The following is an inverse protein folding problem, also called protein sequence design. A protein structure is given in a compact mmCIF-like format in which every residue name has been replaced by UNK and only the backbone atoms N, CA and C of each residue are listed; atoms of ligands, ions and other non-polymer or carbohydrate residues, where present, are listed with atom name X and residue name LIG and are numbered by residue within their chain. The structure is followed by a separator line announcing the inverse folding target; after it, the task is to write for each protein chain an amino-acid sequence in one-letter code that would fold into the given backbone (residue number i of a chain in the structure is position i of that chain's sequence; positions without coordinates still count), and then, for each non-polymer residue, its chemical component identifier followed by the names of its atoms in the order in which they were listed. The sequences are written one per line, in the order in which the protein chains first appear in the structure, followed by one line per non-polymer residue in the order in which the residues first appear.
data_IF_392343340240
#
_entry.id   IF_392343340240
#
_cell.length_a   1.000
_cell.length_b   1.000
_cell.length_c   1.000
_cell.angle_alpha   90.00
_cell.angle_beta   90.00
_cell.angle_gamma   90.00
#
_symmetry.space_group_name_H-M   'P 1'
#
loop_
_entity.id
_entity.type
_entity.pdbx_description
1 polymer ?
#
# COMPACT_ATOMS: atom_id res chain seq x y z
N UNK A 1 1.18 13.10 -24.50
CA UNK A 1 0.82 12.80 -23.72
C UNK A 1 0.85 13.30 -22.03
N UNK A 2 0.03 13.93 -20.96
CA UNK A 2 0.89 14.29 -19.64
C UNK A 2 2.07 13.14 -19.14
N UNK A 3 2.90 13.25 -18.46
CA UNK A 3 3.72 12.58 -17.26
C UNK A 3 2.53 12.69 -16.12
N UNK A 4 1.94 11.64 -16.18
CA UNK A 4 1.08 11.16 -15.41
C UNK A 4 1.55 10.25 -14.17
N UNK A 5 1.02 10.00 -12.83
CA UNK A 5 1.24 8.84 -12.17
C UNK A 5 0.10 8.40 -11.02
N UNK A 6 0.39 7.14 -10.67
CA UNK A 6 -0.68 6.37 -10.10
C UNK A 6 -0.17 6.51 -8.91
N UNK A 7 -1.45 7.13 -7.85
CA UNK A 7 -1.35 7.11 -6.34
C UNK A 7 -2.65 5.68 -6.06
N UNK A 8 -1.80 5.21 -5.50
CA UNK A 8 -2.73 3.66 -4.90
C UNK A 8 -2.74 3.42 -3.01
N UNK A 9 -3.74 3.66 -2.99
CA UNK A 9 -4.58 3.89 -1.27
C UNK A 9 -3.48 2.28 -0.42
N UNK A 10 -3.80 2.55 0.72
CA UNK A 10 -3.89 1.44 1.98
C UNK A 10 -5.51 0.66 1.69
N UNK A 11 -5.34 -0.62 2.47
CA UNK A 11 -6.77 -0.97 1.98
C UNK A 11 -6.63 -2.37 2.72
N UNK A 12 -5.40 -3.24 3.01
CA UNK A 12 -5.32 -4.28 3.60
C UNK A 12 -5.56 -5.50 2.44
N UNK A 13 -6.73 -5.93 2.72
CA UNK A 13 -6.85 -6.92 1.12
C UNK A 13 -7.43 -6.53 0.34
N UNK A 14 -8.19 -5.68 0.89
CA UNK A 14 -9.11 -4.89 -0.51
C UNK A 14 -8.05 -4.07 -1.48
N UNK A 15 -6.73 -4.11 -1.25
CA UNK A 15 -5.48 -4.11 -2.32
C UNK A 15 -5.52 -5.12 -2.98
N UNK A 16 -5.90 -5.78 -3.45
CA UNK A 16 -6.41 -6.89 -4.66
C UNK A 16 -7.33 -6.03 -5.83
N UNK A 17 -8.15 -5.15 -5.19
CA UNK A 17 -8.79 -4.51 -6.69
C UNK A 17 -7.58 -3.33 -7.03
N UNK A 18 -6.43 -2.65 -6.39
CA UNK A 18 -5.38 -2.28 -7.01
C UNK A 18 -4.91 -3.26 -8.42
N UNK A 19 -4.95 -4.29 -8.02
CA UNK A 19 -4.52 -5.12 -9.21
C UNK A 19 -5.39 -5.31 -10.65
N UNK A 20 -6.54 -5.12 -10.67
CA UNK A 20 -7.72 -5.36 -11.46
C UNK A 20 -7.82 -3.72 -11.94
N UNK A 21 -7.19 -2.71 -11.34
CA UNK A 21 -7.30 -1.22 -11.94
C UNK A 21 -5.87 -1.06 -12.93
N UNK A 22 -4.82 -1.67 -12.31
CA UNK A 22 -3.34 -1.91 -13.10
C UNK A 22 -3.94 -2.43 -14.26
N UNK A 23 -4.20 -3.69 -14.10
CA UNK A 23 -4.89 -4.76 -15.15
C UNK A 23 -5.55 -4.31 -16.56
N UNK A 24 -6.82 -3.49 -15.71
CA UNK A 24 -7.28 -2.92 -16.67
C UNK A 24 -7.13 -1.88 -17.62
N UNK A 25 -6.30 -0.80 -16.96
CA UNK A 25 -5.41 0.54 -17.42
C UNK A 25 -4.12 0.31 -18.58
N UNK A 26 -4.28 -1.37 -18.68
CA UNK A 26 -3.03 -1.65 -19.46
C UNK A 26 -3.53 -2.08 -20.54
N UNK A 27 -4.93 -2.48 -20.35
CA UNK A 27 -5.85 -3.23 -21.27
C UNK A 27 -6.30 -2.14 -22.68
N UNK A 28 -6.43 -0.85 -21.55
CA UNK A 28 -5.93 0.51 -21.85
C UNK A 28 -5.11 0.82 -23.14
N UNK A 29 -4.04 0.30 -22.58
CA UNK A 29 -2.74 0.85 -22.98
C UNK A 29 -1.72 1.99 -21.96
N UNK A 30 -2.57 1.81 -21.24
CA UNK A 30 -2.10 3.02 -20.20
C UNK A 30 -1.17 2.25 -19.15
N UNK A 31 0.00 2.80 -19.34
CA UNK A 31 0.90 2.34 -17.99
C UNK A 31 1.72 3.46 -17.33
N UNK A 32 1.44 3.62 -15.92
CA UNK A 32 1.65 4.42 -15.20
C UNK A 32 3.16 4.67 -15.20
N UNK A 33 3.57 6.23 -15.63
CA UNK A 33 5.24 6.47 -15.41
C UNK A 33 5.86 6.95 -14.56
N UNK A 34 4.49 6.87 -13.16
CA UNK A 34 5.21 7.18 -11.98
C UNK A 34 4.33 6.67 -10.91
N UNK A 35 4.32 6.20 -9.74
CA UNK A 35 3.96 5.33 -9.19
C UNK A 35 4.25 6.10 -7.35
N UNK A 36 3.12 5.76 -6.95
CA UNK A 36 2.81 6.02 -5.02
C UNK A 36 1.96 5.66 -4.40
N UNK A 37 2.45 4.87 -2.82
CA UNK A 37 1.40 3.99 -2.92
C UNK A 37 2.11 3.90 -1.21
N UNK A 38 0.68 3.34 -0.14
CA UNK A 38 0.55 3.49 0.99
C UNK A 38 0.10 2.12 1.63
N UNK A 39 0.86 1.30 2.23
CA UNK A 39 0.73 0.00 2.96
C UNK A 39 -0.12 -1.52 1.28
N UNK A 40 -0.71 -1.95 1.36
CA UNK A 40 -1.24 -2.61 0.65
C UNK A 40 -1.15 -2.23 -1.31
N UNK A 41 -1.26 -0.72 -0.94
CA UNK A 41 -1.14 0.33 -2.67
C UNK A 41 0.26 0.33 -2.61
N UNK A 42 1.07 0.60 -1.82
CA UNK A 42 2.61 0.78 -1.38
C UNK A 42 3.24 -0.65 -1.91
N UNK A 43 2.67 -1.92 -1.64
CA UNK A 43 3.53 -3.23 -2.02
C UNK A 43 2.95 -3.58 -3.73
N UNK A 44 1.73 -2.92 -3.82
CA UNK A 44 1.80 -3.18 -5.43
C UNK A 44 2.50 -2.01 -6.15
N UNK A 45 2.22 -0.84 -5.79
CA UNK A 45 3.51 0.17 -6.81
C UNK A 45 4.93 -0.37 -6.45
N UNK A 46 5.55 -0.74 -5.33
CA UNK A 46 6.66 -1.19 -4.96
C UNK A 46 6.95 -1.96 -6.12
N UNK A 47 6.15 -3.54 -6.32
CA UNK A 47 6.90 -4.02 -7.26
C UNK A 47 6.90 -3.98 -8.72
N UNK A 48 5.60 -3.42 -8.80
CA UNK A 48 5.34 -2.60 -10.16
C UNK A 48 6.73 -1.96 -10.54
N UNK A 49 7.07 -0.80 -9.19
CA UNK A 49 8.01 -0.23 -9.69
C UNK A 49 9.72 -0.48 -10.31
N UNK A 50 9.29 -2.41 -9.83
CA UNK A 50 10.59 -3.02 -10.36
C UNK A 50 10.89 -3.48 -11.76
N UNK A 51 9.07 -3.53 -12.45
CA UNK A 51 9.19 -3.48 -13.68
C UNK A 51 8.32 -4.91 -13.43
N UNK A 52 7.75 -5.52 -12.56
CA UNK A 52 7.17 -6.71 -12.72
C UNK A 52 5.92 -6.92 -13.30
N UNK A 53 5.63 -7.77 -14.17
CA UNK A 53 4.41 -7.95 -14.81
C UNK A 53 3.04 -7.96 -14.25
N UNK A 54 2.53 -7.18 -14.69
CA UNK A 54 0.92 -6.98 -13.62
C UNK A 54 0.48 -8.23 -13.01
N UNK A 55 0.24 -9.13 -14.30
CA UNK A 55 -0.35 -10.60 -14.39
C UNK A 55 0.60 -11.55 -13.55
N UNK A 56 1.94 -11.46 -13.32
CA UNK A 56 3.02 -12.37 -12.30
C UNK A 56 2.31 -11.76 -11.33
N UNK A 57 2.16 -10.39 -10.61
CA UNK A 57 1.58 -10.27 -9.23
C UNK A 57 0.32 -10.18 -8.57
N UNK A 58 -0.54 -10.48 -10.04
CA UNK A 58 -2.16 -10.69 -9.99
C UNK A 58 -1.54 -11.96 -9.17
N UNK A 59 -0.93 -13.05 -9.94
CA UNK A 59 -0.90 -14.48 -9.73
C UNK A 59 -0.43 -14.60 -8.66
N UNK A 60 0.92 -13.92 -8.11
CA UNK A 60 1.43 -14.06 -6.50
C UNK A 60 0.44 -13.76 -5.86
N UNK A 61 -0.49 -12.47 -5.55
CA UNK A 61 -1.44 -12.46 -4.61
C UNK A 61 -2.52 -13.65 -4.86
N UNK A 62 -2.70 -14.30 -6.01
CA UNK A 62 -3.64 -14.98 -5.47
C UNK A 62 -3.27 -16.71 -5.07
N UNK A 63 -1.75 -17.00 -4.93
CA UNK A 63 -1.50 -17.61 -4.10
C UNK A 63 -1.44 -17.48 -2.94
N UNK A 64 -1.15 -16.05 -2.42
CA UNK A 64 -1.29 -15.94 -1.20
C UNK A 64 -2.80 -15.74 -0.42
N UNK A 65 -3.76 -15.86 -1.34
CA UNK A 65 -5.28 -15.44 -0.78
C UNK A 65 -5.53 -16.65 -0.42
N UNK A 66 -5.21 -17.87 -1.57
CA UNK A 66 -5.65 -19.67 -1.75
C UNK A 66 -4.90 -19.97 0.12
N UNK A 67 -4.02 -19.75 0.25
CA UNK A 67 -3.39 -20.01 1.45
C UNK A 67 -2.52 -18.87 2.34
N UNK A 68 -3.12 -18.02 3.36
CA UNK A 68 -2.85 -17.33 3.45
C UNK A 68 -2.02 -17.34 4.89
N UNK A 69 -2.76 -18.75 5.36
CA UNK A 69 -1.76 -18.73 6.57
C UNK A 69 -0.05 -19.77 6.56
N UNK A 70 -0.01 -20.01 5.33
CA UNK A 70 1.41 -20.12 4.84
C UNK A 70 2.12 -18.74 4.97
N UNK A 71 1.87 -17.70 4.40
CA UNK A 71 2.30 -16.47 4.22
C UNK A 71 2.64 -15.67 5.47
N UNK A 72 1.43 -15.23 6.38
CA UNK A 72 1.46 -14.92 7.41
C UNK A 72 1.35 -15.64 8.76
N UNK A 73 2.33 -15.73 9.21
CA UNK A 73 2.54 -16.62 10.43
C UNK A 73 2.04 -16.14 11.42
N UNK A 74 1.28 -16.75 12.52
CA UNK A 74 1.09 -16.18 13.91
C UNK A 74 2.13 -16.44 14.78
N UNK A 75 2.53 -15.09 15.23
CA UNK A 75 3.47 -14.92 16.58
C UNK A 75 2.99 -15.09 17.78
N UNK A 76 1.87 -16.27 17.96
CA UNK A 76 1.43 -16.58 19.23
C UNK A 76 1.98 -16.89 20.31
N UNK A 77 3.10 -17.77 20.06
CA UNK A 77 3.89 -18.02 21.50
C UNK A 77 4.62 -17.69 21.76
N UNK A 78 5.14 -16.53 21.16
CA UNK A 78 6.38 -15.39 21.58
C UNK A 78 5.39 -14.42 22.07
N UNK A 79 4.54 -14.42 21.47
CA UNK A 79 3.19 -13.16 22.33
C UNK A 79 2.63 -13.53 23.67
N UNK A 80 2.92 -14.43 23.80
CA UNK A 80 2.42 -15.63 25.28
C UNK A 80 4.03 -15.13 26.48
N UNK A 81 5.15 -15.55 25.80
CA UNK A 81 6.21 -15.44 26.24
C UNK A 81 6.56 -14.37 27.10
N UNK A 82 6.36 -13.02 25.88
CA UNK A 82 6.69 -11.77 26.08
C UNK A 82 5.73 -11.30 27.50
N UNK A 83 4.56 -11.98 27.20
CA UNK A 83 3.62 -11.33 28.10
C UNK A 83 3.85 -11.85 29.70
N UNK A 84 4.46 -13.04 29.29
CA UNK A 84 5.13 -13.78 30.66
C UNK A 84 6.21 -13.30 31.22
N UNK A 85 6.90 -12.33 30.31
CA UNK A 85 8.49 -11.65 30.55
C UNK A 85 9.52 -13.18 30.53
N UNK A 86 9.24 -14.00 29.46
CA UNK A 86 9.97 -15.06 29.38
C UNK A 86 10.60 -15.03 28.11
N UNK A 87 10.49 -13.93 27.13
CA UNK A 87 10.40 -13.97 25.71
C UNK A 87 10.80 -12.53 25.35
N UNK A 88 11.75 -12.53 24.13
CA UNK A 88 12.06 -10.87 23.34
C UNK A 88 10.70 -10.39 23.20
N UNK A 89 10.39 -9.14 22.83
CA UNK A 89 9.43 -7.97 22.63
C UNK A 89 9.28 -8.75 21.42
N UNK A 90 7.83 -8.77 21.15
CA UNK A 90 6.90 -8.86 19.45
C UNK A 90 6.10 -7.80 19.43
N UNK A 91 7.04 -6.83 18.05
CA UNK A 91 6.19 -6.00 17.94
C UNK A 91 5.04 -6.53 16.81
N UNK A 92 4.57 -7.34 16.75
CA UNK A 92 3.39 -7.41 15.84
C UNK A 92 2.56 -8.73 16.22
N UNK A 93 1.80 -9.66 15.77
CA UNK A 93 0.66 -10.76 15.87
C UNK A 93 1.27 -11.36 14.85
N UNK A 94 1.22 -10.95 12.89
CA UNK A 94 1.35 -11.85 12.16
C UNK A 94 3.08 -11.82 11.88
N UNK A 95 3.81 -12.65 11.13
CA UNK A 95 5.22 -11.92 10.58
C UNK A 95 4.70 -12.38 9.28
N UNK A 96 5.11 -11.54 8.07
CA UNK A 96 4.71 -11.71 6.60
C UNK A 96 6.10 -11.84 5.96
N UNK A 97 7.38 -12.72 6.21
CA UNK A 97 7.98 -12.48 5.93
C UNK A 97 8.36 -14.01 4.76
N UNK A 98 6.94 -14.38 4.97
CA UNK A 98 6.92 -15.44 3.78
C UNK A 98 6.51 -14.93 2.34
N UNK A 99 5.41 -13.79 3.01
CA UNK A 99 4.64 -12.75 1.68
C UNK A 99 5.76 -11.93 0.68
N UNK A 100 6.56 -11.30 2.03
CA UNK A 100 7.23 -10.56 1.09
C UNK A 100 7.99 -11.11 0.67
N UNK A 101 8.84 -12.62 0.80
CA UNK A 101 9.52 -13.42 0.57
C UNK A 101 9.26 -13.85 -1.08
N UNK A 102 7.69 -13.84 -0.91
CA UNK A 102 6.81 -14.51 -2.21
C UNK A 102 7.09 -13.09 -2.87
N UNK A 103 6.65 -11.68 -2.99
CA UNK A 103 6.79 -10.93 -4.08
C UNK A 103 8.32 -10.37 -4.19
N UNK A 104 8.62 -10.38 -3.47
CA UNK A 104 10.52 -10.20 -4.18
C UNK A 104 10.74 -11.00 -4.89
N UNK A 105 10.27 -12.42 -5.07
CA UNK A 105 10.60 -13.86 -5.81
C UNK A 105 10.56 -13.04 -7.18
N UNK A 106 9.21 -12.58 -7.40
CA UNK A 106 9.46 -11.76 -8.83
C UNK A 106 10.32 -11.31 -9.46
N UNK A 107 11.18 -10.50 -8.62
CA UNK A 107 12.21 -9.55 -8.99
C UNK A 107 13.20 -9.94 -8.45
N UNK A 108 14.11 -11.42 -8.67
CA UNK A 108 15.52 -11.81 -7.91
C UNK A 108 16.46 -11.26 -7.75
N UNK A 109 16.81 -10.08 -9.09
CA UNK A 109 17.89 -9.34 -9.45
C UNK A 109 17.76 -8.43 -8.67
N UNK A 110 16.65 -7.72 -8.02
CA UNK A 110 16.39 -6.17 -7.27
C UNK A 110 17.01 -6.61 -5.77
N UNK A 111 17.56 -6.12 -5.19
CA UNK A 111 17.77 -5.73 -3.97
C UNK A 111 17.07 -4.34 -2.91
N UNK A 112 17.39 -3.00 -3.65
CA UNK A 112 17.45 -1.84 -3.14
C UNK A 112 16.09 -1.38 -3.17
N UNK A 113 15.58 -0.16 -3.14
CA UNK A 113 15.08 1.04 -3.85
C UNK A 113 15.64 1.58 -4.72
N UNK A 114 16.94 1.30 -4.81
CA UNK A 114 17.35 2.11 -6.26
C UNK A 114 17.43 1.05 -7.70
N UNK A 115 16.56 -0.07 -7.57
CA UNK A 115 16.61 -0.92 -8.38
C UNK A 115 15.93 -0.86 -9.12
N UNK A 116 14.52 0.24 -8.76
CA UNK A 116 13.24 1.12 -9.18
C UNK A 116 13.55 1.08 -10.71
N UNK A 117 12.35 0.57 -11.54
CA UNK A 117 12.44 0.95 -12.88
C UNK A 117 11.80 2.39 -13.65
N UNK A 118 10.87 2.52 -12.64
CA UNK A 118 9.62 3.51 -12.97
C UNK A 118 9.79 4.42 -11.61
N UNK A 119 10.22 5.50 -11.76
CA UNK A 119 10.02 6.36 -10.50
C UNK A 119 8.92 6.10 -9.35
N UNK A 120 9.14 5.60 -8.26
CA UNK A 120 8.43 4.93 -7.24
C UNK A 120 8.69 5.78 -5.88
N UNK A 121 7.71 6.02 -4.97
CA UNK A 121 7.28 6.57 -3.47
C UNK A 121 6.30 5.52 -2.49
N UNK A 122 6.86 5.06 -1.49
CA UNK A 122 6.24 4.36 -0.42
C UNK A 122 6.50 5.19 0.56
N UNK A 123 4.88 5.73 1.27
CA UNK A 123 4.94 6.20 2.63
C UNK A 123 4.93 5.11 3.67
N UNK A 124 6.08 5.40 4.91
CA UNK A 124 5.59 4.97 6.12
C UNK A 124 5.82 5.91 7.50
N UNK A 125 5.84 5.34 8.37
CA UNK A 125 6.21 5.92 9.81
C UNK A 125 7.22 5.56 10.25
N UNK A 126 8.36 6.10 10.86
CA UNK A 126 9.28 5.93 11.72
C UNK A 126 8.77 5.96 13.01
N UNK A 127 8.58 4.76 13.94
CA UNK A 127 8.47 4.92 15.41
C UNK A 127 9.42 5.65 16.73
N UNK A 128 10.68 5.78 15.81
CA UNK A 128 11.72 5.98 17.15
C UNK A 128 11.73 7.66 16.48
N UNK A 129 11.71 7.89 15.46
CA UNK A 129 11.97 9.39 15.43
C UNK A 129 10.81 10.10 15.30
N UNK A 130 9.54 9.27 15.25
CA UNK A 130 7.50 9.79 15.77
C UNK A 130 7.69 11.06 14.16
N UNK A 131 7.93 10.45 12.78
CA UNK A 131 7.80 10.67 11.80
C UNK A 131 7.67 10.06 11.03
N UNK A 132 6.70 10.82 9.93
CA UNK A 132 6.43 10.17 8.27
C UNK A 132 8.03 9.84 7.66
N UNK A 133 7.67 8.80 7.09
CA UNK A 133 9.20 8.13 6.15
C UNK A 133 8.54 8.11 4.90
N UNK A 134 9.00 8.72 3.87
CA UNK A 134 8.91 7.87 2.44
C UNK A 134 10.23 7.08 1.90
N UNK A 135 10.17 6.17 1.47
CA UNK A 135 11.10 5.50 0.31
C UNK A 135 10.57 5.97 -1.12
N UNK A 136 11.36 6.34 -1.57
CA UNK A 136 11.76 7.46 -3.16
C UNK A 136 12.42 7.11 -3.90
N UNK A 137 12.66 6.85 -4.93
CA UNK A 137 13.48 6.44 -6.35
C UNK A 137 13.21 7.10 -7.71
N UNK A 138 13.85 7.81 -7.92
CA UNK A 138 14.52 8.67 -7.54
C UNK A 138 14.29 9.86 -6.78
N UNK A 139 15.37 10.18 -6.37
CA UNK A 139 15.38 10.87 -5.24
C UNK A 139 14.51 12.95 -5.78
N UNK A 140 13.90 12.45 -4.58
CA UNK A 140 12.57 13.63 -5.01
C UNK A 140 12.36 14.43 -3.87
N UNK A 141 12.36 15.80 -3.68
CA UNK A 141 11.51 17.06 -2.62
C UNK A 141 10.49 16.37 -1.94
N UNK A 142 10.41 16.17 -0.33
CA UNK A 142 9.25 16.03 -0.04
C UNK A 142 8.11 16.80 0.00
N UNK A 143 6.95 16.59 -0.30
CA UNK A 143 5.64 17.53 -0.47
C UNK A 143 5.99 18.61 0.97
N UNK A 144 5.31 19.29 0.71
CA UNK A 144 5.35 20.79 1.44
C UNK A 144 5.10 20.42 2.49
N UNK A 145 3.39 19.52 2.75
CA UNK A 145 2.63 19.32 3.99
C UNK A 145 3.81 18.11 4.69
N UNK A 146 4.46 18.51 5.48
CA UNK A 146 4.89 17.44 6.55
C UNK A 146 6.74 17.58 6.88
N UNK A 147 7.29 16.76 7.94
CA UNK A 147 8.33 16.39 8.12
C UNK A 147 8.66 15.12 7.99
N UNK A 148 8.64 15.45 6.93
CA UNK A 148 9.19 14.06 6.03
C UNK A 148 10.62 13.63 5.79
N UNK A 149 10.57 12.28 6.61
CA UNK A 149 12.30 11.66 6.29
C UNK A 149 12.10 10.53 4.65
N UNK A 150 13.19 11.19 3.99
CA UNK A 150 13.51 10.73 2.82
C UNK A 150 14.73 9.81 2.71
N UNK A 151 14.23 8.19 2.37
CA UNK A 151 14.84 7.31 2.46
C UNK A 151 15.61 6.85 0.67
N UNK A 152 16.28 7.11 0.05
CA UNK A 152 16.68 6.73 -1.47
C UNK A 152 17.12 5.34 -1.56
N UNK A 153 17.97 4.80 -0.64
CA UNK A 153 18.24 3.36 -0.96
C UNK A 153 18.51 2.60 0.40
N UNK A 154 16.78 2.32 0.49
CA UNK A 154 16.69 1.22 1.52
C UNK A 154 16.45 -0.46 0.96
N UNK A 155 16.86 -1.48 1.94
CA UNK A 155 16.71 -2.94 1.28
C UNK A 155 15.13 -2.83 1.29
N UNK A 156 14.83 -3.28 -0.33
CA UNK A 156 13.40 -3.59 -0.86
C UNK A 156 12.78 -4.15 0.85
N UNK A 157 13.20 -5.47 0.99
CA UNK A 157 12.50 -5.93 2.45
C UNK A 157 12.09 -5.14 3.71
N UNK A 158 12.59 -4.12 3.83
CA UNK A 158 12.54 -2.92 4.86
C UNK A 158 11.24 -1.98 4.10
N UNK A 159 11.94 -1.41 3.14
CA UNK A 159 10.65 -0.62 2.56
C UNK A 159 9.12 -1.33 2.06
N UNK A 160 8.77 -2.62 1.72
CA UNK A 160 7.54 -3.45 1.32
C UNK A 160 7.21 -3.55 2.86
N UNK A 161 8.10 -4.09 3.88
CA UNK A 161 7.33 -4.17 5.03
C UNK A 161 7.52 -3.38 5.87
N UNK A 162 7.97 -2.13 6.17
CA UNK A 162 7.20 -0.75 6.24
C UNK A 162 6.07 -0.46 5.75
N UNK A 163 5.98 -0.45 4.62
CA UNK A 163 4.68 0.17 3.95
C UNK A 163 3.72 -0.05 4.63
N UNK A 164 3.88 -1.78 4.89
CA UNK A 164 2.68 -2.53 4.98
C UNK A 164 2.26 -2.94 6.68
N UNK A 165 3.01 -2.69 7.62
CA UNK A 165 3.06 -3.00 8.77
C UNK A 165 2.25 -2.09 9.65
N UNK A 166 0.90 -2.51 9.55
CA UNK A 166 -0.25 -2.32 9.59
C UNK A 166 0.10 -2.79 11.97
N UNK A 167 0.04 -1.65 12.69
CA UNK A 167 0.13 -1.84 13.91
C UNK A 167 -0.39 -3.16 14.59
N UNK A 168 0.05 -3.48 15.54
CA UNK A 168 -0.07 -4.99 16.15
C UNK A 168 -0.30 -5.70 15.42
N UNK A 169 -0.87 -5.58 14.16
CA UNK A 169 -1.33 -6.44 13.39
C UNK A 169 0.14 -7.69 12.53
N UNK A 170 0.95 -7.04 12.09
CA UNK A 170 2.15 -7.74 11.42
C UNK A 170 3.93 -6.51 12.13
N UNK A 171 4.36 -7.92 12.28
CA UNK A 171 5.90 -7.56 12.79
C UNK A 171 6.25 -6.87 11.95
N UNK A 172 6.55 -5.08 12.58
CA UNK A 172 7.44 -4.69 11.86
C UNK A 172 8.60 -4.13 11.61
N UNK A 173 8.88 -4.35 10.40
CA UNK A 173 10.49 -4.41 10.20
C UNK A 173 11.35 -3.47 11.28
N UNK A 174 12.28 -3.77 11.39
CA UNK A 174 13.64 -2.81 12.13
C UNK A 174 14.95 -2.98 11.96
N UNK A 175 15.63 -2.02 11.73
CA UNK A 175 17.12 -1.87 11.10
C UNK A 175 17.80 -1.08 12.63
N UNK A 176 19.00 -1.12 12.81
CA UNK A 176 19.57 -0.19 13.68
C UNK A 176 19.00 0.77 14.50
N UNK A 177 18.32 1.51 13.58
CA UNK A 177 18.17 2.94 13.78
C UNK A 177 16.70 3.40 13.44
N UNK A 178 15.75 2.86 13.14
CA UNK A 178 14.68 2.91 13.01
C UNK A 178 13.79 1.37 13.37
N UNK A 179 12.06 1.71 13.56
CA UNK A 179 11.05 0.88 13.74
C UNK A 179 10.25 1.26 12.66
N UNK A 180 9.94 0.83 11.43
CA UNK A 180 8.66 1.11 10.80
C UNK A 180 7.14 0.35 11.00
N UNK A 181 6.55 1.34 10.53
CA UNK A 181 5.05 0.72 10.66
C UNK A 181 4.11 1.62 9.40
N UNK A 182 3.14 0.69 9.32
CA UNK A 182 2.43 1.33 8.30
C UNK A 182 1.95 2.75 7.51
N UNK A 183 2.51 3.40 6.23
CA UNK A 183 2.43 4.34 5.56
C UNK A 183 0.83 5.32 5.75
N UNK A 184 0.11 4.23 5.91
CA UNK A 184 -1.25 5.02 5.80
C UNK A 184 -1.85 5.74 7.00
N UNK A 185 -0.78 5.60 7.91
CA UNK A 185 -0.67 6.26 9.33
C UNK A 185 -0.48 7.63 9.16
N UNK A 186 0.43 7.77 8.05
CA UNK A 186 0.83 8.97 7.69
C UNK A 186 0.05 10.00 6.57
N UNK A 187 0.28 8.77 5.57
CA UNK A 187 -0.99 8.94 3.91
C UNK A 187 -1.04 8.34 3.27
N UNK A 188 -2.04 7.66 3.44
CA UNK A 188 -3.26 6.66 2.98
C UNK A 188 -3.45 6.46 1.84
N UNK A 189 -2.99 8.02 1.05
CA UNK A 189 -3.14 7.84 -0.51
C UNK A 189 -2.59 8.85 -1.11
N UNK A 190 -0.98 8.77 -1.09
CA UNK A 190 0.25 9.43 -1.42
C UNK A 190 0.25 10.12 -2.86
N UNK A 191 -0.34 10.75 -3.42
CA UNK A 191 -1.05 11.56 -4.64
C UNK A 191 0.06 12.92 -4.55
N UNK A 192 0.50 13.04 -3.45
CA UNK A 192 1.22 14.42 -3.57
C UNK A 192 2.88 14.15 -3.74
N UNK A 193 3.01 12.60 -3.36
CA UNK A 193 4.25 11.96 -3.84
C UNK A 193 4.71 11.49 -5.09
N UNK A 194 3.83 11.37 -5.72
CA UNK A 194 3.51 11.60 -7.67
C UNK A 194 3.71 12.75 -7.94
N UNK A 195 2.97 13.65 -7.34
CA UNK A 195 3.75 14.93 -7.86
C UNK A 195 5.26 15.91 -7.74
N UNK A 196 4.94 14.69 -6.55
CA UNK A 196 6.80 15.14 -5.75
C UNK A 196 7.77 14.89 -6.81
N UNK A 197 7.64 13.32 -7.58
CA UNK A 197 8.45 12.48 -8.62
C UNK A 197 7.69 13.44 -10.35
N UNK A 198 7.75 14.29 -10.38
CA UNK A 198 6.94 14.94 -11.66
C UNK A 198 5.57 14.61 -12.41
N UNK A 199 4.55 14.18 -11.47
CA UNK A 199 3.80 13.77 -12.49
C UNK A 199 2.54 15.17 -12.39
N UNK A 200 2.43 15.29 -13.87
CA UNK A 200 1.60 16.94 -14.11
C UNK A 200 -0.28 16.50 -13.52
N UNK A 201 -0.38 15.00 -13.62
CA UNK A 201 -1.65 14.47 -13.64
C UNK A 201 -1.48 13.27 -12.64
N UNK A 202 -2.60 13.11 -11.82
CA UNK A 202 -2.66 12.39 -11.08
C UNK A 202 -3.90 11.27 -10.59
N UNK A 203 -4.01 9.93 -11.19
CA UNK A 203 -4.78 8.93 -10.78
C UNK A 203 -4.80 8.52 -9.49
N UNK A 204 -5.61 8.57 -8.79
CA UNK A 204 -5.38 7.90 -7.84
C UNK A 204 -6.75 6.75 -7.41
N UNK A 205 -6.11 5.98 -6.70
CA UNK A 205 -7.36 4.85 -6.11
C UNK A 205 -7.46 4.82 -4.76
N UNK A 206 -8.51 5.06 -4.83
CA UNK A 206 -9.09 5.44 -3.22
C UNK A 206 -9.73 3.58 -2.48
N UNK A 207 -9.44 3.29 -1.66
CA UNK A 207 -9.68 1.77 -1.11
C UNK A 207 -10.99 2.17 0.19
N UNK A 208 -11.85 1.95 0.58
CA UNK A 208 -12.75 2.40 1.28
C UNK A 208 -13.00 1.34 2.22
N UNK A 209 -13.60 0.90 3.63
CA UNK A 209 -13.85 -0.59 4.67
C UNK A 209 -15.12 0.87 4.63
N UNK A 210 -15.92 1.24 3.98
CA UNK A 210 -17.49 1.71 4.06
C UNK A 210 -18.14 0.96 4.21
N UNK A 211 -18.25 0.15 5.91
CA UNK A 211 -18.93 -0.77 6.36
C UNK A 211 -19.20 -0.04 7.36
N UNK A 212 -20.77 -0.09 7.98
CA UNK A 212 -21.14 0.87 9.72
C UNK A 212 -20.84 -0.62 10.19
N UNK A 213 -20.16 -0.55 10.91
CA UNK A 213 -19.99 -1.66 12.13
C UNK A 213 -20.97 -1.83 12.90
N UNK A 214 -21.35 -2.76 13.35
CA UNK A 214 -22.08 -2.67 14.24
C UNK A 214 -21.80 -2.61 15.69
N UNK A 215 -22.06 -2.02 16.83
CA UNK A 215 -21.67 -1.36 17.85
C UNK A 215 -21.79 -2.59 19.02
N UNK A 216 -22.36 -3.96 18.66
CA UNK A 216 -22.61 -4.80 19.66
C UNK A 216 -21.50 -6.12 18.84
N UNK A 217 -20.58 -6.28 18.06
CA UNK A 217 -20.18 -7.14 18.02
C UNK A 217 -18.54 -6.48 18.41
N UNK A 218 -18.30 -5.55 18.17
CA UNK A 218 -16.34 -4.78 18.26
C UNK A 218 -15.37 -5.66 19.02
N UNK A 219 -15.23 -6.45 18.69
CA UNK A 219 -13.49 -7.21 19.21
C UNK A 219 -12.91 -6.08 19.28
N UNK A 220 -11.71 -6.36 20.17
CA UNK A 220 -10.35 -5.75 20.71
C UNK A 220 -9.77 -5.14 18.72
N UNK A 221 -9.26 -6.44 18.49
CA UNK A 221 -8.99 -5.87 17.31
C UNK A 221 -9.73 -5.22 15.91
N UNK A 222 -11.06 -5.33 15.73
CA UNK A 222 -11.60 -4.40 14.98
C UNK A 222 -12.18 -3.06 16.09
N UNK A 223 -11.47 -2.83 17.16
CA UNK A 223 -11.25 -1.63 17.76
C UNK A 223 -10.37 -0.72 17.16
N UNK A 224 -9.02 -1.59 17.38
CA UNK A 224 -8.03 -1.24 17.31
C UNK A 224 -7.82 -0.58 15.92
N UNK A 225 -8.23 -1.71 14.56
CA UNK A 225 -8.08 -1.30 12.98
C UNK A 225 -9.29 0.25 13.23
N UNK A 226 -10.05 -0.24 13.49
CA UNK A 226 -11.13 1.30 13.12
C UNK A 226 -10.56 2.71 13.80
N UNK A 227 -9.74 2.24 15.49
CA UNK A 227 -9.01 4.17 15.62
C UNK A 227 -8.12 4.04 14.72
N UNK A 228 -7.20 3.23 14.02
CA UNK A 228 -6.24 3.36 13.27
C UNK A 228 -6.57 3.82 11.87
N UNK A 229 -7.93 3.49 11.03
CA UNK A 229 -8.84 3.84 10.41
C UNK A 229 -9.49 5.51 10.44
N UNK A 230 -9.81 5.88 11.92
CA UNK A 230 -10.13 7.12 11.70
C UNK A 230 -9.15 8.05 11.83
N UNK A 231 -8.41 7.89 12.43
CA UNK A 231 -6.55 8.92 12.73
C UNK A 231 -6.36 8.85 10.77
N UNK A 232 -6.26 7.60 9.95
CA UNK A 232 -5.79 7.75 8.69
C UNK A 232 -6.91 8.94 7.73
N UNK A 233 -8.31 8.79 7.83
CA UNK A 233 -9.28 9.13 7.22
C UNK A 233 -9.13 11.36 7.61
N UNK A 234 -9.45 11.26 8.82
CA UNK A 234 -8.98 12.83 9.04
C UNK A 234 -7.50 13.31 8.89
N UNK A 235 -6.78 12.59 9.05
CA UNK A 235 -5.58 13.04 7.89
C UNK A 235 -5.40 13.26 6.99
N UNK A 236 -6.14 12.61 6.17
CA UNK A 236 -6.49 12.52 4.81
C UNK A 236 -7.87 13.50 4.21
N UNK A 237 -8.51 13.62 4.68
CA UNK A 237 -9.63 15.18 4.45
C UNK A 237 -9.36 16.72 5.34
N UNK A 238 -7.92 16.59 5.53
CA UNK A 238 -7.25 18.01 5.67
C UNK A 238 -6.33 17.68 4.14
N UNK A 239 -5.75 17.09 3.53
CA UNK A 239 -4.85 17.67 1.95
C UNK A 239 -5.32 18.43 0.76
N UNK A 240 -5.13 19.40 0.58
CA UNK A 240 -5.80 19.55 -0.99
C UNK A 240 -4.22 19.15 -1.51
N UNK A 241 -4.60 18.64 -3.18
CA UNK A 241 -3.46 17.98 -3.81
C UNK A 241 -3.13 18.81 -4.50
N UNK A 242 -1.36 18.76 -4.77
CA UNK A 242 -0.90 19.68 -5.51
C UNK A 242 -1.10 20.13 -6.97
N UNK A 243 -2.22 19.28 -7.52
CA UNK A 243 -2.49 19.44 -8.89
C UNK A 243 -3.71 18.75 -9.63
N UNK A 244 -3.86 18.56 -10.58
CA UNK A 244 -5.26 18.05 -11.30
C UNK A 244 -5.35 16.73 -10.76
N UNK A 245 -5.96 15.81 -9.83
CA UNK A 245 -6.36 14.37 -9.55
C UNK A 245 -7.84 13.77 -9.88
N UNK A 246 -7.65 12.76 -10.55
CA UNK A 246 -9.23 12.06 -10.60
C UNK A 246 -8.75 10.38 -9.93
N UNK A 247 -10.17 10.83 -9.15
CA UNK A 247 -9.66 9.56 -7.75
C UNK A 247 -10.84 8.50 -8.16
N UNK A 248 -10.38 7.04 -8.31
CA UNK A 248 -11.33 6.12 -8.76
C UNK A 248 -11.40 5.58 -7.37
N UNK A 249 -13.14 4.90 -7.46
CA UNK A 249 -13.03 4.39 -6.15
C UNK A 249 -13.59 3.01 -6.07
N UNK A 250 -13.02 1.78 -6.15
CA UNK A 250 -13.44 0.14 -6.86
C UNK A 250 -14.17 0.23 -5.55
N UNK A 251 -15.52 -0.38 -6.08
CA UNK A 251 -16.36 -0.99 -5.01
C UNK A 251 -15.72 -2.35 -4.63
N UNK A 252 -15.73 -2.23 -2.78
CA UNK A 252 -14.86 -2.66 -1.94
C UNK A 252 -16.09 -2.84 -1.18
N UNK A 253 -17.38 -3.06 -0.95
CA UNK A 253 -18.45 -2.81 0.18
C UNK A 253 -18.36 -4.23 -0.08
N UNK A 254 -18.74 -5.01 1.35
CA UNK A 254 -19.42 -5.97 2.05
C UNK A 254 -18.14 -6.74 2.06
N UNK A 255 -16.85 -6.80 1.97
CA UNK A 255 -15.23 -7.72 1.65
C UNK A 255 -15.05 -7.05 3.19
N UNK A 256 -14.91 -8.34 4.77
CA UNK A 256 -14.25 -8.38 5.83
C UNK A 256 -12.65 -7.73 5.78
N UNK A 257 -12.00 -7.37 6.40
CA UNK A 257 -10.85 -6.93 6.40
C UNK A 257 -9.80 -7.90 6.57
N UNK A 258 -9.83 -9.25 6.46
CA UNK A 258 -9.10 -10.64 6.05
C UNK A 258 -9.98 -11.58 5.18
N UNK A 259 -10.57 -11.22 4.07
CA UNK A 259 -11.64 -11.35 3.55
C UNK A 259 -10.88 -11.93 2.13
N UNK A 260 -9.88 -13.46 2.33
CA UNK A 260 -8.78 -13.11 1.74
C UNK A 260 -9.68 -14.49 -0.02
N UNK A 261 -10.86 -15.19 0.82
CA UNK A 261 -11.18 -15.42 -0.31
C UNK A 261 -12.64 -14.49 -1.54
N UNK A 262 -12.24 -13.70 -1.29
CA UNK A 262 -12.97 -12.61 -1.87
C UNK A 262 -11.58 -11.79 -3.55
N UNK A 263 -10.17 -12.13 -3.11
CA UNK A 263 -9.47 -12.07 -4.34
C UNK A 263 -9.88 -11.25 -5.58
N UNK A 264 -10.84 -12.35 -6.16
CA UNK A 264 -11.40 -12.28 -7.36
C UNK A 264 -12.21 -11.66 -7.60
N UNK A 265 -12.74 -11.42 -6.52
CA UNK A 265 -13.96 -10.19 -6.52
C UNK A 265 -13.76 -8.82 -6.37
N UNK A 266 -12.37 -8.49 -6.39
CA UNK A 266 -11.81 -7.88 -5.80
C UNK A 266 -11.14 -6.95 -7.07
N UNK A 267 -10.38 -8.09 -7.27
CA UNK A 267 -9.88 -7.77 -8.65
C UNK A 267 -10.37 -7.37 -9.99
N UNK A 268 -11.64 -8.10 -9.65
CA UNK A 268 -13.39 -7.85 -10.53
C UNK A 268 -13.64 -6.13 -10.63
N UNK A 269 -13.34 -6.12 -9.75
CA UNK A 269 -14.07 -4.63 -8.97
C UNK A 269 -13.04 -3.23 -9.71
N UNK A 270 -11.78 -3.78 -9.28
CA UNK A 270 -10.96 -2.75 -9.73
C UNK A 270 -10.85 -2.77 -11.46
N UNK A 271 -10.96 -3.56 -11.55
CA UNK A 271 -10.92 -3.44 -13.52
C UNK A 271 -12.42 -3.02 -14.05
N UNK A 272 -13.49 -3.33 -12.96
CA UNK A 272 -14.85 -2.69 -13.75
C UNK A 272 -14.32 -1.15 -13.44
N UNK A 273 -14.19 -0.49 -12.13
CA UNK A 273 -14.20 0.96 -12.29
C UNK A 273 -13.65 1.51 -13.54
N UNK A 274 -12.56 0.85 -13.77
CA UNK A 274 -11.21 1.50 -15.01
C UNK A 274 -12.41 1.67 -15.73
N UNK A 275 -12.97 0.40 -16.44
CA UNK A 275 -14.07 0.40 -17.83
C UNK A 275 -15.05 1.18 -17.68
N UNK A 276 -15.73 1.35 -16.74
CA UNK A 276 -16.98 2.54 -16.63
C UNK A 276 -16.43 3.46 -16.49
N UNK A 277 -15.17 3.90 -15.95
CA UNK A 277 -14.80 5.38 -16.41
C UNK A 277 -13.32 5.50 -17.48
N UNK A 278 -13.58 4.67 -18.74
CA UNK A 278 -12.41 4.73 -19.41
C UNK A 278 -11.93 6.15 -20.30
N UNK A 279 -13.30 6.34 -20.70
CA UNK A 279 -13.24 7.93 -21.75
C UNK A 279 -13.18 8.82 -20.60
N UNK A 280 -13.52 8.76 -19.33
CA UNK A 280 -13.10 10.00 -18.26
C UNK A 280 -12.00 9.81 -18.21
N UNK A 281 -11.12 8.81 -17.81
CA UNK A 281 -9.62 8.39 -17.79
C UNK A 281 -8.84 8.90 -19.02
N UNK A 282 -9.13 8.54 -19.61
CA UNK A 282 -8.17 9.12 -20.94
C UNK A 282 -8.55 10.47 -21.37
N UNK A 283 -9.81 10.98 -21.14
CA UNK A 283 -9.78 12.72 -21.49
C UNK A 283 -8.60 13.51 -20.47
N UNK A 284 -8.84 12.80 -19.04
CA UNK A 284 -8.39 13.22 -18.06
C UNK A 284 -6.44 13.19 -18.28
N UNK A 285 -6.20 12.32 -18.68
CA UNK A 285 -5.10 11.63 -19.04
C UNK A 285 -3.99 12.53 -20.01
N UNK A 286 -4.84 12.74 -21.20
CA UNK A 286 -4.80 13.64 -21.62
C UNK A 286 -5.09 15.03 -22.14
N UNK A 287 -5.19 15.86 -21.03
CA UNK A 287 -5.63 17.46 -20.92
C UNK A 287 -6.75 17.84 -21.37
N UNK A 288 -7.72 17.13 -21.53
CA UNK A 288 -8.95 17.41 -21.90
C UNK A 288 -9.86 18.29 -20.44
#
# INVERSE_FOLDING_TARGET
MHRWGLALSGGGILGAAHLGVVSALADLGLRPPILAGASAGGLVAGVLGLGVPIDALTAAGRRVADEPVRYFRPEVVQLLDELLGQGPAVNGILDPTQFLAELLALAPWARTTADWRVPTALTSVDLVALRPVCFVFPPAPPPPDGDWEVITDARLRLALGGTMAEPVVFTAPTDQQHVFVDGGLADNLPEDWAFALGAERVLAVALSHAGAASSSTMGLRAIIGRSVDFVVQDAAGRRRPAGPLLVLAPDTSGVPAFGFSHFDQLVAAGAAEVRARAGEIQAFLAGA
#
